data_IF_186581131990
#
_entry.id   IF_186581131990
#
_cell.length_a   1.000
_cell.length_b   1.000
_cell.length_c   1.000
_cell.angle_alpha   90.00
_cell.angle_beta   90.00
_cell.angle_gamma   90.00
#
_symmetry.space_group_name_H-M   'P 1'
#
loop_
_entity.id
_entity.type
_entity.pdbx_description
1 polymer ?
#
# COMPACT_ATOMS: atom_id res chain seq x y z
N UNK A 1 69.11 -93.24 8.21
CA UNK A 1 69.23 -92.98 9.97
C UNK A 1 67.73 -92.60 10.19
N UNK A 2 67.31 -94.47 11.21
CA UNK A 2 66.20 -94.45 12.62
C UNK A 2 64.85 -94.03 11.96
N UNK A 3 63.57 -94.53 11.45
CA UNK A 3 63.29 -95.34 12.56
C UNK A 3 62.48 -94.74 13.37
N UNK A 4 61.31 -94.52 13.88
CA UNK A 4 59.84 -95.67 13.97
C UNK A 4 58.67 -95.04 14.60
N UNK A 5 57.05 -95.51 14.17
CA UNK A 5 56.37 -95.63 14.70
C UNK A 5 55.93 -96.53 15.91
N UNK A 6 55.07 -96.38 17.18
CA UNK A 6 54.06 -95.49 17.69
C UNK A 6 53.93 -95.39 19.22
N UNK A 7 53.08 -94.92 19.70
CA UNK A 7 51.83 -95.62 20.39
C UNK A 7 50.51 -94.75 20.66
N UNK A 8 49.64 -95.63 21.18
CA UNK A 8 48.36 -94.80 20.87
C UNK A 8 47.51 -94.60 22.34
N UNK A 9 46.61 -93.75 22.89
CA UNK A 9 45.82 -93.46 23.32
C UNK A 9 45.93 -92.28 24.23
N UNK A 10 45.37 -91.15 24.46
CA UNK A 10 44.80 -90.68 25.83
C UNK A 10 43.65 -89.72 25.47
N UNK A 11 42.47 -90.11 25.38
CA UNK A 11 41.04 -89.23 24.82
C UNK A 11 41.43 -88.24 25.78
N UNK A 12 41.54 -86.93 25.41
CA UNK A 12 41.07 -85.35 26.20
C UNK A 12 39.78 -84.91 25.80
N UNK A 13 39.46 -84.98 27.47
CA UNK A 13 37.57 -84.41 27.75
C UNK A 13 37.49 -83.46 27.21
N UNK A 14 35.78 -83.28 26.35
CA UNK A 14 35.30 -81.98 26.21
C UNK A 14 35.45 -81.02 27.24
N UNK A 15 35.80 -80.21 27.60
CA UNK A 15 35.90 -79.35 28.47
C UNK A 15 35.05 -78.26 28.55
N UNK A 16 33.57 -78.60 28.37
CA UNK A 16 32.32 -77.84 28.01
C UNK A 16 32.84 -76.17 28.90
N UNK A 17 33.27 -75.43 28.61
CA UNK A 17 33.60 -73.82 28.99
C UNK A 17 32.27 -73.64 29.19
N UNK A 18 31.80 -72.93 30.29
CA UNK A 18 30.38 -72.53 31.09
C UNK A 18 30.52 -71.29 30.14
N UNK A 19 29.39 -71.04 29.69
CA UNK A 19 29.05 -70.02 28.86
C UNK A 19 29.07 -68.60 29.67
N UNK A 20 29.58 -67.43 29.00
CA UNK A 20 30.26 -66.00 29.39
C UNK A 20 28.80 -65.22 29.89
N UNK A 21 27.81 -65.62 30.64
CA UNK A 21 26.65 -65.44 30.93
C UNK A 21 26.89 -63.45 31.32
N UNK A 22 27.28 -63.15 32.08
CA UNK A 22 28.22 -61.81 32.41
C UNK A 22 28.37 -60.98 31.06
N UNK A 23 28.70 -61.31 29.54
CA UNK A 23 28.83 -60.53 28.71
C UNK A 23 27.75 -60.40 28.05
N UNK A 24 26.86 -61.37 27.49
CA UNK A 24 25.82 -61.02 27.25
C UNK A 24 24.51 -60.17 27.78
N UNK A 25 24.64 -59.91 29.06
CA UNK A 25 24.25 -58.94 30.24
C UNK A 25 24.79 -57.62 30.33
N UNK A 26 25.95 -57.29 29.93
CA UNK A 26 27.05 -55.92 29.90
C UNK A 26 26.11 -55.53 28.89
N UNK A 27 26.43 -56.38 27.23
CA UNK A 27 26.18 -55.63 25.98
C UNK A 27 24.80 -55.29 25.89
N UNK A 28 23.50 -55.72 26.37
CA UNK A 28 22.36 -55.37 26.61
C UNK A 28 22.26 -54.37 27.44
N UNK A 29 22.77 -53.63 28.50
CA UNK A 29 22.62 -52.79 29.29
C UNK A 29 22.73 -51.35 28.44
N UNK A 30 24.41 -51.89 27.86
CA UNK A 30 25.10 -50.65 27.04
C UNK A 30 24.09 -50.32 25.66
N UNK A 31 23.65 -51.14 25.16
CA UNK A 31 22.39 -51.01 23.81
C UNK A 31 21.79 -50.13 24.22
N UNK A 32 20.87 -50.20 25.64
CA UNK A 32 19.36 -49.56 26.20
C UNK A 32 19.89 -48.42 26.37
N UNK A 33 21.37 -48.08 26.86
CA UNK A 33 21.83 -46.20 27.48
C UNK A 33 21.77 -45.96 25.93
N UNK A 34 22.64 -46.74 24.89
CA UNK A 34 22.88 -45.82 23.56
C UNK A 34 21.89 -45.99 22.50
N UNK A 35 20.57 -46.28 22.96
CA UNK A 35 18.89 -46.11 22.47
C UNK A 35 18.61 -44.80 23.38
N UNK A 36 18.44 -44.91 24.49
CA UNK A 36 17.80 -43.62 25.22
C UNK A 36 18.64 -42.24 25.23
N UNK A 37 20.26 -42.24 24.36
CA UNK A 37 20.60 -41.25 24.10
C UNK A 37 20.36 -40.90 22.92
N UNK A 38 20.24 -41.81 22.35
CA UNK A 38 20.01 -41.62 20.53
C UNK A 38 18.27 -40.32 20.56
N UNK A 39 17.70 -41.43 21.26
CA UNK A 39 16.13 -41.09 21.64
C UNK A 39 16.68 -39.25 22.53
N UNK A 40 17.03 -38.85 23.40
CA UNK A 40 17.45 -37.88 23.65
C UNK A 40 17.83 -36.80 22.49
N UNK A 41 18.41 -36.97 21.94
CA UNK A 41 19.59 -35.70 20.75
C UNK A 41 18.37 -35.86 20.06
N UNK A 42 17.31 -37.06 19.55
CA UNK A 42 16.38 -36.79 18.40
C UNK A 42 15.82 -35.73 19.23
N UNK A 43 14.98 -35.69 20.34
CA UNK A 43 14.17 -34.57 21.44
C UNK A 43 14.78 -33.55 21.05
N UNK A 44 16.08 -33.48 21.34
CA UNK A 44 16.87 -32.17 21.17
C UNK A 44 16.49 -31.45 19.94
N UNK A 45 17.32 -32.28 19.00
CA UNK A 45 16.87 -31.81 17.58
C UNK A 45 15.28 -31.53 16.96
N UNK A 46 14.58 -32.26 17.25
CA UNK A 46 12.84 -32.40 17.31
C UNK A 46 12.84 -30.67 17.43
N UNK A 47 13.04 -30.18 18.81
CA UNK A 47 12.63 -29.01 19.82
C UNK A 47 13.72 -28.27 19.19
N UNK A 48 14.47 -28.28 18.73
CA UNK A 48 15.27 -27.22 17.66
C UNK A 48 14.74 -26.49 16.71
N UNK A 49 14.16 -27.44 16.06
CA UNK A 49 13.73 -27.00 14.85
C UNK A 49 12.29 -26.75 15.07
N UNK A 50 11.71 -27.24 15.80
CA UNK A 50 10.07 -26.71 16.35
C UNK A 50 10.34 -25.40 16.47
N UNK A 51 11.38 -25.19 17.23
CA UNK A 51 11.63 -23.23 17.76
C UNK A 51 11.82 -23.03 16.73
N UNK A 52 12.97 -23.28 15.42
CA UNK A 52 13.43 -22.51 14.29
C UNK A 52 12.31 -22.46 13.60
N UNK A 53 11.33 -23.47 13.59
CA UNK A 53 10.02 -23.04 12.29
C UNK A 53 9.50 -22.24 13.13
N UNK A 54 8.93 -22.32 14.57
CA UNK A 54 8.17 -21.26 15.12
C UNK A 54 8.58 -19.45 14.84
N UNK A 55 10.15 -19.41 15.23
CA UNK A 55 10.75 -18.26 15.13
C UNK A 55 10.58 -17.65 13.55
N UNK A 56 10.89 -18.79 12.72
CA UNK A 56 10.82 -18.37 11.43
C UNK A 56 9.59 -17.83 11.03
N UNK A 57 8.41 -18.39 10.93
CA UNK A 57 6.87 -18.08 10.76
C UNK A 57 6.76 -16.61 11.39
N UNK A 58 7.71 -16.37 12.68
CA UNK A 58 6.97 -15.14 13.61
C UNK A 58 7.64 -14.16 12.59
N UNK A 59 8.78 -14.34 12.34
CA UNK A 59 9.51 -13.31 11.56
C UNK A 59 8.82 -13.36 10.61
N UNK A 60 8.30 -14.43 9.22
CA UNK A 60 7.95 -13.95 8.18
C UNK A 60 6.51 -13.23 8.11
N UNK A 61 5.43 -13.61 9.59
CA UNK A 61 4.62 -13.06 9.69
C UNK A 61 4.66 -11.54 9.89
N UNK A 62 5.90 -11.02 11.13
CA UNK A 62 6.40 -9.40 10.96
C UNK A 62 6.83 -8.70 9.72
N UNK A 63 7.80 -9.42 9.00
CA UNK A 63 7.85 -9.17 7.82
C UNK A 63 6.31 -8.78 6.78
N UNK A 64 5.88 -9.68 6.35
CA UNK A 64 4.33 -9.66 5.48
C UNK A 64 3.48 -8.71 6.26
N UNK A 65 3.23 -8.38 7.91
CA UNK A 65 2.17 -7.26 8.07
C UNK A 65 3.59 -6.10 7.87
N UNK A 66 4.65 -5.77 8.10
CA UNK A 66 5.64 -4.66 8.13
C UNK A 66 5.64 -4.39 6.54
N UNK A 67 5.62 -5.03 5.73
CA UNK A 67 5.48 -4.95 4.12
C UNK A 67 3.80 -4.80 4.02
N UNK A 68 2.74 -5.17 4.57
CA UNK A 68 1.91 -5.22 4.33
C UNK A 68 1.44 -3.49 4.49
N UNK A 69 1.96 -2.68 5.52
CA UNK A 69 1.62 -1.93 6.34
C UNK A 69 2.32 -0.35 5.32
N UNK A 70 3.37 -1.16 5.17
CA UNK A 70 4.49 -0.30 3.55
C UNK A 70 3.96 -0.12 2.64
N UNK A 71 3.15 -1.03 1.72
CA UNK A 71 3.05 -1.31 0.42
C UNK A 71 1.83 -0.39 0.51
N UNK A 72 0.55 -0.21 2.06
CA UNK A 72 -0.64 0.96 2.45
C UNK A 72 0.12 2.32 2.04
N UNK A 73 1.47 2.72 2.56
CA UNK A 73 2.11 3.57 2.67
C UNK A 73 2.99 4.42 1.19
N UNK A 74 3.58 3.06 0.40
CA UNK A 74 3.89 3.86 -0.55
C UNK A 74 3.02 3.79 -2.18
N UNK A 75 1.90 3.21 -1.58
CA UNK A 75 1.24 3.54 -3.39
C UNK A 75 0.96 4.74 -3.44
N UNK A 76 1.75 5.74 -3.47
CA UNK A 76 1.68 7.38 -4.07
C UNK A 76 1.85 7.00 -5.50
N UNK A 77 0.96 6.46 -6.54
CA UNK A 77 0.48 6.20 -7.44
C UNK A 77 -0.36 7.61 -8.04
N UNK A 78 0.47 8.34 -8.62
CA UNK A 78 -0.07 9.42 -9.54
C UNK A 78 -1.50 10.15 -9.34
N UNK A 79 -1.49 10.41 -7.87
CA UNK A 79 -2.79 11.04 -8.39
C UNK A 79 -3.10 12.69 -8.67
N UNK A 80 -3.78 13.66 -9.75
CA UNK A 80 -3.32 14.18 -9.92
C UNK A 80 -3.35 15.19 -8.72
N UNK A 81 -2.32 16.57 -8.27
CA UNK A 81 -2.40 17.49 -7.07
C UNK A 81 -3.73 18.32 -7.28
N UNK A 82 -4.14 18.73 -8.49
CA UNK A 82 -5.54 19.33 -8.32
C UNK A 82 -6.20 19.13 -9.63
N UNK A 83 -7.57 19.11 -9.78
CA UNK A 83 -8.45 18.95 -10.71
C UNK A 83 -9.28 19.99 -10.54
N UNK A 84 -9.30 20.94 -11.74
CA UNK A 84 -10.46 21.79 -11.99
C UNK A 84 -11.58 21.15 -12.33
N UNK A 85 -12.77 21.21 -11.81
CA UNK A 85 -14.55 20.56 -12.35
C UNK A 85 -15.45 21.96 -12.39
N UNK A 86 -15.12 22.47 -13.57
CA UNK A 86 -15.99 22.99 -14.68
C UNK A 86 -17.73 22.85 -14.98
N UNK A 87 -18.03 21.50 -14.56
CA UNK A 87 -19.29 20.99 -14.70
C UNK A 87 -20.22 21.32 -13.45
N UNK A 88 -21.67 21.60 -13.83
CA UNK A 88 -22.36 21.90 -12.91
C UNK A 88 -23.34 20.82 -12.16
N UNK A 89 -23.12 19.40 -12.96
CA UNK A 89 -23.69 18.49 -12.27
C UNK A 89 -22.50 17.82 -11.41
N UNK A 90 -21.03 17.95 -11.60
CA UNK A 90 -20.28 17.70 -11.05
C UNK A 90 -20.31 18.02 -9.61
N UNK A 91 -20.75 19.75 -9.79
CA UNK A 91 -20.96 20.34 -8.36
C UNK A 91 -22.38 19.49 -7.43
N UNK A 92 -22.92 19.71 -8.20
CA UNK A 92 -24.24 19.00 -7.35
C UNK A 92 -23.77 17.52 -6.78
N UNK A 93 -23.24 16.82 -7.27
CA UNK A 93 -22.65 15.27 -6.75
C UNK A 93 -21.86 16.02 -5.39
N UNK A 94 -21.46 16.64 -5.31
CA UNK A 94 -20.46 17.29 -4.21
C UNK A 94 -21.11 17.96 -2.73
N UNK A 95 -22.80 18.35 -3.65
CA UNK A 95 -23.64 18.74 -2.09
C UNK A 95 -24.38 17.76 -1.12
N UNK A 96 -23.72 16.11 -1.51
CA UNK A 96 -24.25 15.73 -0.52
C UNK A 96 -22.91 15.01 0.43
N UNK A 97 -23.19 14.47 1.68
CA UNK A 97 -21.75 14.78 2.31
C UNK A 97 -21.61 13.22 2.91
N UNK A 98 -22.61 12.07 2.07
CA UNK A 98 -21.99 10.96 2.09
C UNK A 98 -20.61 10.63 0.65
N UNK A 99 -21.05 11.27 -1.04
CA UNK A 99 -20.24 11.66 -1.68
C UNK A 99 -18.90 12.12 -1.33
N UNK A 100 -18.91 13.04 -0.28
CA UNK A 100 -18.05 14.03 0.13
C UNK A 100 -17.03 12.78 0.95
N UNK A 101 -17.95 12.19 1.95
CA UNK A 101 -16.86 11.17 2.66
C UNK A 101 -16.34 10.02 1.96
N UNK A 102 -16.85 9.68 0.91
CA UNK A 102 -16.58 8.80 -0.09
C UNK A 102 -15.00 9.05 -1.02
N UNK A 103 -15.43 10.17 -1.19
CA UNK A 103 -14.17 10.86 -1.50
C UNK A 103 -12.67 11.47 -1.24
N UNK A 104 -13.12 11.81 -0.10
CA UNK A 104 -12.24 11.83 1.44
C UNK A 104 -11.29 10.61 1.97
N UNK A 105 -12.30 9.46 1.71
CA UNK A 105 -11.48 8.02 2.02
C UNK A 105 -10.80 7.29 0.85
N UNK A 106 -11.66 7.62 -0.70
CA UNK A 106 -10.42 7.42 -1.56
C UNK A 106 -9.34 8.25 -1.67
N UNK A 107 -8.92 9.56 -1.42
CA UNK A 107 -7.64 9.87 -1.30
C UNK A 107 -7.06 9.57 -0.33
N UNK A 108 -7.10 9.05 0.71
CA UNK A 108 -6.43 8.68 1.91
C UNK A 108 -5.95 7.64 1.24
N UNK A 109 -6.51 6.64 0.64
CA UNK A 109 -6.09 4.79 0.20
C UNK A 109 -7.27 4.57 -0.49
N UNK A 110 -6.85 3.94 -1.60
CA UNK A 110 -7.58 2.84 -2.24
C UNK A 110 -8.51 2.12 -1.69
N UNK A 111 -9.57 1.70 -2.14
CA UNK A 111 -10.91 0.90 -1.05
C UNK A 111 -11.77 0.68 -2.24
N UNK A 112 -12.49 -0.72 -1.79
CA UNK A 112 -13.53 -1.52 -2.36
C UNK A 112 -14.88 -0.88 -2.17
N UNK A 113 -15.89 -1.51 -2.66
CA UNK A 113 -17.20 -0.51 -2.25
C UNK A 113 -17.28 -1.49 -0.85
N UNK A 114 -17.62 -2.53 -0.74
CA UNK A 114 -17.55 -3.12 0.65
C UNK A 114 -16.91 -2.76 1.64
N UNK A 115 -15.70 -2.13 1.28
CA UNK A 115 -14.76 -1.58 2.49
C UNK A 115 -15.09 -0.09 2.85
N UNK A 116 -15.75 0.73 1.87
CA UNK A 116 -16.05 2.11 1.68
C UNK A 116 -17.60 2.04 2.78
N UNK A 117 -18.18 0.36 2.52
CA UNK A 117 -19.71 0.59 3.14
C UNK A 117 -19.35 0.28 4.48
N UNK A 118 -18.18 -0.73 4.99
CA UNK A 118 -18.23 -1.00 6.13
C UNK A 118 -17.94 0.25 7.35
N UNK A 119 -16.48 1.46 6.46
CA UNK A 119 -15.59 2.74 7.09
C UNK A 119 -17.51 3.76 7.30
N UNK A 120 -17.96 3.89 6.43
CA UNK A 120 -19.44 4.60 6.46
C UNK A 120 -20.71 4.11 7.10
N UNK A 121 -20.26 3.24 7.52
CA UNK A 121 -21.83 1.99 8.52
C UNK A 121 -22.77 2.40 6.96
N UNK A 122 -22.83 2.00 5.74
CA UNK A 122 -23.64 1.74 4.98
C UNK A 122 -23.56 0.32 4.18
N UNK A 123 -24.81 0.38 3.04
CA UNK A 123 -25.38 -0.85 2.07
C UNK A 123 -23.95 -0.87 1.21
N UNK A 124 -23.34 -1.93 0.76
CA UNK A 124 -22.48 -1.80 -0.35
C UNK A 124 -23.68 -1.70 -1.97
N UNK A 125 -24.81 -1.70 -1.47
CA UNK A 125 -25.71 -1.05 -2.60
C UNK A 125 -25.47 0.51 -2.87
N UNK A 126 -25.85 1.08 -1.94
CA UNK A 126 -25.69 2.82 -1.35
C UNK A 126 -24.35 3.10 -2.00
N UNK A 127 -23.19 2.49 -1.71
CA UNK A 127 -22.12 3.08 -1.80
C UNK A 127 -21.63 2.65 -3.33
N UNK A 128 -22.11 1.35 -3.75
CA UNK A 128 -21.95 1.43 -5.31
C UNK A 128 -22.84 2.89 -6.21
N UNK A 129 -23.92 2.91 -5.92
CA UNK A 129 -24.84 4.39 -6.48
C UNK A 129 -23.61 5.05 -6.52
N UNK A 130 -23.37 5.91 -5.34
CA UNK A 130 -22.69 6.84 -5.29
C UNK A 130 -21.69 7.21 -6.11
N UNK A 131 -20.47 5.69 -6.27
CA UNK A 131 -19.44 5.38 -7.05
C UNK A 131 -19.46 5.53 -8.22
N UNK A 132 -20.82 5.05 -8.75
CA UNK A 132 -21.26 4.96 -9.78
C UNK A 132 -21.48 6.57 -10.35
N UNK A 133 -21.91 7.21 -9.78
CA UNK A 133 -22.04 8.85 -10.28
C UNK A 133 -20.81 9.83 -10.52
N UNK A 134 -19.77 9.59 -9.02
CA UNK A 134 -18.64 10.09 -9.28
C UNK A 134 -17.60 9.52 -10.13
N UNK A 135 -17.88 8.34 -10.67
CA UNK A 135 -17.03 7.82 -11.70
C UNK A 135 -17.26 8.55 -12.66
N UNK A 136 -18.64 8.35 -13.41
CA UNK A 136 -19.29 9.29 -14.14
C UNK A 136 -18.81 10.58 -14.76
N UNK A 137 -18.77 11.18 -13.74
CA UNK A 137 -18.13 12.60 -13.31
C UNK A 137 -16.68 13.21 -13.37
N UNK A 138 -16.10 11.51 -12.90
CA UNK A 138 -14.61 11.70 -13.11
C UNK A 138 -13.79 11.91 -12.01
N UNK A 139 -14.43 12.23 -10.55
CA UNK A 139 -14.31 12.23 -9.53
C UNK A 139 -13.51 11.09 -9.00
N UNK A 140 -13.80 9.75 -9.33
CA UNK A 140 -13.18 8.95 -9.25
C UNK A 140 -13.10 7.68 -10.01
N UNK A 141 -12.26 7.00 -9.87
CA UNK A 141 -11.77 6.03 -10.64
C UNK A 141 -10.99 4.98 -10.62
N UNK A 142 -11.49 3.33 -11.30
CA UNK A 142 -10.82 2.28 -10.94
C UNK A 142 -9.27 2.31 -10.79
N UNK A 143 -9.02 1.86 -10.03
CA UNK A 143 -7.50 1.80 -9.52
C UNK A 143 -6.61 0.48 -10.35
N UNK A 144 -7.59 -0.48 -9.61
CA UNK A 144 -7.04 -2.05 -10.04
C UNK A 144 -7.97 -2.74 -9.58
N UNK A 145 -8.27 -3.96 -10.25
CA UNK A 145 -8.99 -5.28 -10.08
C UNK A 145 -7.94 -6.30 -9.77
N UNK A 146 -8.71 -6.85 -8.60
CA UNK A 146 -7.94 -8.18 -8.04
C UNK A 146 -8.56 -9.30 -7.97
N UNK A 147 -8.12 -10.25 -7.99
CA UNK A 147 -8.78 -11.62 -8.00
C UNK A 147 -8.86 -12.06 -6.95
N UNK A 148 -10.04 -12.36 -5.32
CA UNK A 148 -9.63 -13.01 -4.58
C UNK A 148 -10.47 -13.91 -4.57
N UNK A 149 -9.84 -15.24 -4.49
CA UNK A 149 -10.33 -16.76 -4.29
C UNK A 149 -11.50 -16.98 -5.84
N UNK A 150 -12.69 -16.74 -5.59
CA UNK A 150 -13.23 -17.07 -6.89
C UNK A 150 -14.03 -15.25 -7.20
N UNK A 151 -13.99 -14.44 -6.71
CA UNK A 151 -14.73 -13.04 -6.51
C UNK A 151 -13.30 -11.96 -7.70
N UNK A 152 -13.71 -11.02 -8.10
CA UNK A 152 -13.07 -10.00 -8.56
C UNK A 152 -13.48 -8.99 -7.46
N UNK A 153 -12.30 -7.92 -7.32
CA UNK A 153 -12.76 -6.94 -6.20
C UNK A 153 -12.11 -5.56 -7.53
N UNK A 154 -12.74 -4.83 -7.75
CA UNK A 154 -12.80 -3.57 -7.92
C UNK A 154 -12.07 -2.62 -6.49
N UNK A 155 -10.94 -2.18 -6.98
CA UNK A 155 -10.62 -0.91 -6.04
C UNK A 155 -10.55 0.21 -6.71
N UNK A 156 -10.97 1.47 -5.86
CA UNK A 156 -11.64 2.77 -6.71
C UNK A 156 -10.21 3.41 -5.70
N UNK A 157 -10.21 5.05 -6.66
CA UNK A 157 -9.16 5.63 -6.07
C UNK A 157 -9.62 7.12 -6.26
N UNK A 158 -9.73 8.36 -5.52
CA UNK A 158 -9.97 9.83 -6.05
C UNK A 158 -8.96 10.34 -7.11
N UNK A 159 -9.91 10.66 -8.22
CA UNK A 159 -8.71 10.79 -9.13
C UNK A 159 -7.78 12.18 -9.02
N UNK A 160 -8.03 13.02 -8.06
CA UNK A 160 -7.95 14.11 -7.43
C UNK A 160 -7.25 14.42 -6.25
N UNK A 161 -6.35 14.43 -5.70
CA UNK A 161 -5.55 15.40 -3.95
C UNK A 161 -6.39 16.49 -3.19
N UNK A 162 -6.63 17.07 -4.47
CA UNK A 162 -7.59 18.24 -4.13
C UNK A 162 -8.36 18.94 -5.88
N UNK A 163 -9.89 18.87 -5.05
CA UNK A 163 -10.77 19.23 -6.29
C UNK A 163 -10.95 20.50 -6.01
N UNK A 164 -10.05 22.01 -6.68
CA UNK A 164 -10.53 23.06 -7.07
C UNK A 164 -11.79 23.22 -7.61
N UNK A 165 -12.84 24.35 -7.48
CA UNK A 165 -13.86 24.68 -7.92
C UNK A 165 -13.79 26.24 -8.37
N UNK A 166 -13.61 26.24 -9.84
CA UNK A 166 -14.16 27.48 -10.05
C UNK A 166 -15.44 27.25 -11.46
N UNK A 167 -16.32 27.43 -9.59
CA UNK A 167 -17.99 27.78 -10.91
C UNK A 167 -18.15 28.96 -11.10
N UNK A 168 -18.12 29.26 -11.93
CA UNK A 168 -18.55 30.91 -12.77
C UNK A 168 -18.05 30.39 -14.01
N UNK A 169 -18.06 29.50 -15.29
CA UNK A 169 -18.83 29.49 -16.16
C UNK A 169 -19.66 29.98 -16.62
N UNK A 170 -20.87 30.49 -16.01
CA UNK A 170 -21.98 30.82 -16.61
C UNK A 170 -22.37 32.62 -16.81
N UNK A 171 -21.11 33.14 -16.14
CA UNK A 171 -20.91 34.62 -16.18
C UNK A 171 -20.30 35.30 -17.11
N UNK A 172 -20.55 36.32 -18.11
CA UNK A 172 -20.05 36.48 -18.82
C UNK A 172 -18.59 37.50 -18.28
N UNK A 173 -17.55 37.50 -19.39
CA UNK A 173 -16.40 38.24 -18.90
C UNK A 173 -16.40 39.52 -18.40
N UNK A 174 -17.61 40.43 -18.91
CA UNK A 174 -18.47 41.74 -18.08
C UNK A 174 -18.56 41.50 -16.92
N UNK A 175 -18.82 40.53 -16.16
CA UNK A 175 -19.48 40.42 -14.69
C UNK A 175 -17.68 39.43 -13.73
N UNK A 176 -16.97 39.04 -14.46
CA UNK A 176 -15.88 38.75 -13.65
C UNK A 176 -14.78 39.95 -14.13
N UNK A 177 -15.30 41.00 -15.04
CA UNK A 177 -14.24 42.30 -15.05
C UNK A 177 -14.94 43.26 -13.70
N UNK A 178 -16.48 43.12 -13.89
CA UNK A 178 -17.32 43.68 -12.45
C UNK A 178 -16.83 43.12 -10.97
N UNK A 179 -16.74 41.94 -10.92
CA UNK A 179 -16.35 41.33 -9.77
C UNK A 179 -14.59 41.67 -9.56
N UNK A 180 -14.09 41.38 -10.48
CA UNK A 180 -12.91 41.98 -10.29
C UNK A 180 -12.12 43.63 -9.68
N UNK A 181 -13.15 44.25 -10.21
CA UNK A 181 -13.31 45.87 -10.00
C UNK A 181 -13.40 46.21 -8.59
N UNK A 182 -14.75 45.25 -7.96
CA UNK A 182 -15.41 45.19 -6.98
C UNK A 182 -14.29 45.04 -5.63
N UNK A 183 -13.52 43.67 -6.11
CA UNK A 183 -12.61 43.30 -5.26
C UNK A 183 -11.37 43.86 -5.33
N UNK A 184 -10.79 44.71 -6.06
CA UNK A 184 -9.90 45.70 -5.73
C UNK A 184 -10.28 46.60 -5.33
N UNK A 185 -11.28 47.32 -5.04
CA UNK A 185 -11.90 48.09 -4.18
C UNK A 185 -12.02 48.08 -2.91
N UNK A 186 -12.46 46.75 -2.52
CA UNK A 186 -13.11 45.93 -1.39
C UNK A 186 -11.52 46.26 -0.87
N UNK A 187 -10.25 46.04 -1.07
CA UNK A 187 -8.95 45.54 -1.33
C UNK A 187 -8.04 46.77 -0.85
N UNK A 188 -8.45 47.75 -1.52
CA UNK A 188 -8.00 49.22 -0.88
C UNK A 188 -8.56 49.98 -0.13
N UNK A 189 -9.70 49.25 0.46
CA UNK A 189 -10.32 49.94 1.79
C UNK A 189 -9.89 49.02 3.09
N UNK A 190 -9.36 47.94 2.61
CA UNK A 190 -8.78 47.31 4.27
C UNK A 190 -7.40 47.69 4.08
N UNK A 191 -6.76 48.35 3.00
CA UNK A 191 -5.28 48.83 3.27
C UNK A 191 -4.71 48.42 2.47
N UNK A 192 -4.76 47.54 1.19
CA UNK A 192 -3.65 47.21 0.42
C UNK A 192 -3.81 48.11 -0.57
N UNK A 193 -2.45 48.33 -0.85
CA UNK A 193 -2.43 49.52 -1.98
C UNK A 193 -2.27 48.99 -3.48
N UNK A 194 -3.37 48.88 -3.82
CA UNK A 194 -3.58 48.55 -5.73
C UNK A 194 -3.50 49.60 -5.94
N UNK A 195 -2.94 50.01 -7.32
CA UNK A 195 -2.43 51.08 -8.16
C UNK A 195 -3.66 51.27 -8.42
N UNK A 196 -4.21 52.76 -8.91
CA UNK A 196 -5.81 53.08 -9.40
C UNK A 196 -5.35 52.59 -10.75
N UNK A 197 -5.15 51.85 -11.15
CA UNK A 197 -5.17 51.24 -13.34
C UNK A 197 -6.87 50.73 -13.50
N UNK A 198 -7.62 51.76 -14.04
CA UNK A 198 -8.88 51.46 -14.77
C UNK A 198 -8.73 49.97 -15.46
N UNK A 199 -7.49 49.84 -16.54
CA UNK A 199 -7.60 48.57 -16.86
C UNK A 199 -6.96 47.30 -15.84
N UNK A 200 -6.74 47.40 -14.63
CA UNK A 200 -6.30 45.88 -13.90
C UNK A 200 -7.29 44.64 -13.94
N UNK A 201 -8.90 45.29 -13.48
CA UNK A 201 -9.84 44.39 -13.51
C UNK A 201 -9.60 43.68 -14.98
N UNK A 202 -9.66 44.00 -15.90
CA UNK A 202 -9.40 43.54 -17.43
C UNK A 202 -8.30 42.56 -17.43
N UNK A 203 -6.95 43.43 -17.92
CA UNK A 203 -6.11 42.72 -17.17
C UNK A 203 -5.88 41.51 -16.33
N UNK A 204 -6.48 41.21 -15.17
CA UNK A 204 -6.57 40.33 -14.05
C UNK A 204 -7.30 39.45 -14.89
N UNK A 205 -8.97 39.47 -15.13
CA UNK A 205 -9.54 38.53 -15.88
C UNK A 205 -8.56 37.86 -17.23
N UNK A 206 -7.98 38.20 -17.91
CA UNK A 206 -7.34 37.86 -18.84
C UNK A 206 -6.07 37.24 -18.41
N UNK A 207 -5.47 37.43 -17.40
CA UNK A 207 -4.40 36.59 -16.92
C UNK A 207 -5.00 35.53 -16.25
N UNK A 208 -6.12 35.37 -15.64
CA UNK A 208 -7.08 34.39 -15.28
C UNK A 208 -7.37 32.92 -16.22
N UNK A 209 -7.78 33.72 -17.07
CA UNK A 209 -7.90 33.02 -18.41
C UNK A 209 -6.95 32.36 -19.06
N UNK A 210 -5.59 33.00 -19.16
CA UNK A 210 -4.52 32.59 -19.37
C UNK A 210 -3.66 31.41 -18.71
N UNK A 211 -3.91 31.85 -17.26
CA UNK A 211 -3.40 30.65 -16.17
C UNK A 211 -4.10 29.47 -16.27
N UNK A 212 -5.65 29.55 -16.85
CA UNK A 212 -6.27 27.91 -16.56
C UNK A 212 -6.12 27.48 -17.89
N UNK A 213 -5.54 28.21 -18.45
CA UNK A 213 -4.54 27.33 -19.78
C UNK A 213 -3.96 26.87 -20.02
N UNK A 214 -2.65 27.17 -18.85
CA UNK A 214 -1.35 26.34 -18.78
C UNK A 214 -1.81 24.84 -17.80
N UNK A 215 -2.67 25.10 -16.76
CA UNK A 215 -3.09 23.52 -16.37
C UNK A 215 -3.36 22.31 -16.96
N UNK A 216 -3.67 22.88 -18.60
CA UNK A 216 -4.45 21.77 -19.53
C UNK A 216 -3.39 21.22 -20.38
N UNK A 217 -1.78 21.55 -20.41
CA UNK A 217 -0.81 21.56 -21.52
C UNK A 217 0.17 20.91 -20.51
N UNK A 218 0.57 19.54 -20.85
CA UNK A 218 1.81 19.09 -20.44
C UNK A 218 3.09 19.35 -20.87
N UNK A 219 3.33 20.48 -21.96
CA UNK A 219 4.26 21.10 -22.68
C UNK A 219 4.48 22.35 -21.42
N UNK A 220 3.70 23.00 -20.59
CA UNK A 220 4.21 23.85 -19.58
C UNK A 220 4.20 23.11 -18.14
N UNK A 221 4.23 22.57 -17.78
CA UNK A 221 4.37 21.71 -16.54
C UNK A 221 5.80 21.47 -16.70
N UNK A 222 6.28 20.42 -17.61
CA UNK A 222 7.72 20.42 -18.02
C UNK A 222 8.35 21.78 -18.14
N UNK A 223 8.24 22.73 -18.57
CA UNK A 223 8.93 23.80 -18.64
C UNK A 223 8.94 24.81 -17.09
N UNK A 224 8.18 24.66 -16.40
CA UNK A 224 7.82 25.40 -15.06
C UNK A 224 9.13 24.12 -14.02
N UNK A 225 8.68 22.87 -14.27
CA UNK A 225 9.81 22.00 -13.46
C UNK A 225 11.44 22.43 -13.62
N UNK A 226 11.42 22.88 -15.13
CA UNK A 226 13.10 23.30 -15.48
C UNK A 226 13.32 24.81 -14.95
N UNK A 227 12.47 25.39 -14.09
CA UNK A 227 13.03 26.38 -14.04
C UNK A 227 13.83 26.42 -12.91
N UNK A 228 15.24 26.55 -13.34
CA UNK A 228 16.01 26.19 -11.85
C UNK A 228 16.56 27.23 -10.83
N UNK A 229 16.34 28.61 -11.15
CA UNK A 229 16.17 29.66 -10.54
C UNK A 229 14.59 30.08 -9.39
N UNK A 230 13.83 29.25 -9.51
CA UNK A 230 12.73 29.74 -9.12
C UNK A 230 12.66 29.06 -7.86
N UNK A 231 12.01 28.87 -6.78
CA UNK A 231 11.82 27.81 -5.49
C UNK A 231 10.29 27.16 -5.98
N UNK A 232 11.30 25.85 -4.99
CA UNK A 232 9.23 24.60 -5.20
C UNK A 232 8.00 25.44 -5.09
N UNK A 233 8.00 25.95 -3.62
CA UNK A 233 6.28 26.62 -3.40
C UNK A 233 5.90 27.70 -5.09
N UNK A 234 7.11 28.12 -5.61
CA UNK A 234 6.34 29.60 -6.68
C UNK A 234 6.28 28.84 -8.37
N UNK A 235 7.18 27.35 -8.07
CA UNK A 235 6.87 26.89 -8.97
C UNK A 235 5.15 25.71 -9.62
N UNK A 236 5.29 25.53 -8.00
CA UNK A 236 3.85 25.08 -7.28
C UNK A 236 2.65 25.94 -8.15
N UNK A 237 2.88 27.77 -7.61
CA UNK A 237 1.86 28.37 -7.35
C UNK A 237 1.87 29.03 -9.17
N UNK A 238 2.54 28.69 -10.00
CA UNK A 238 2.71 28.65 -11.75
C UNK A 238 1.99 27.74 -12.47
N UNK A 239 2.39 26.45 -11.68
CA UNK A 239 1.68 25.13 -12.37
C UNK A 239 0.46 24.82 -12.78
N UNK A 240 -0.58 26.36 -11.68
CA UNK A 240 -1.98 25.79 -11.51
C UNK A 240 -2.65 27.28 -12.09
#
# INVERSE_FOLDING_TARGET
MASSEPPPGQELQAGRRPGNAGELAGGARIRGLATLYKASIFLVVLHIWLMSTLVYKTVVFIIETVINIHKHTLSRHHTKAFKLITDPDAFQLLGDETRRRIIYLLRAKEMTVSQIAGELNLTPQAIYHHIRKLRDAGMVEVAREERVDHFIETYYRATAEIFNMSHGSGTSSAYHEEKAAESLKALSRIGLTVRDDPTLASRLVELEKRMDQIGEKQSWADAIAGLEDVDFFVKQGVDH
#
